data_IF_889736760154
#
_entry.id   IF_889736760154
#
_cell.length_a   1.000
_cell.length_b   1.000
_cell.length_c   1.000
_cell.angle_alpha   90.00
_cell.angle_beta   90.00
_cell.angle_gamma   90.00
#
_symmetry.space_group_name_H-M   'P 1'
#
loop_
_entity.id
_entity.type
_entity.pdbx_description
1 polymer ?
#
# COMPACT_ATOMS: atom_id res chain seq x y z
N UNK A 1 18.91 -6.01 -0.12
CA UNK A 1 18.35 -4.75 -0.32
C UNK A 1 17.99 -3.94 0.65
N UNK A 2 18.66 -2.31 0.71
CA UNK A 2 18.03 -1.73 1.52
C UNK A 2 16.75 -0.38 0.60
N UNK A 3 15.95 -0.61 1.19
CA UNK A 3 14.95 0.59 0.74
C UNK A 3 14.82 1.96 1.70
N UNK A 4 15.01 3.12 1.13
CA UNK A 4 14.73 4.09 2.28
C UNK A 4 13.21 4.93 1.59
N UNK A 5 12.22 5.03 2.18
CA UNK A 5 11.29 6.30 1.99
C UNK A 5 11.61 7.64 1.93
N UNK A 6 11.91 7.84 0.58
CA UNK A 6 12.14 9.23 0.98
C UNK A 6 11.12 10.48 1.03
N UNK A 7 9.38 9.84 0.89
CA UNK A 7 8.36 10.27 1.04
C UNK A 7 7.21 8.90 1.38
N UNK A 8 6.24 9.34 1.96
CA UNK A 8 5.59 8.19 2.39
C UNK A 8 3.72 9.09 1.53
N UNK A 9 4.06 10.26 1.88
CA UNK A 9 2.47 10.97 1.46
C UNK A 9 1.78 10.59 -0.22
N UNK A 10 0.90 11.18 -0.42
CA UNK A 10 -0.30 10.93 -1.33
C UNK A 10 0.24 12.02 -2.66
N UNK A 11 0.34 12.14 -3.90
CA UNK A 11 0.84 12.93 -4.80
C UNK A 11 0.96 14.35 -4.13
N UNK A 12 -0.20 14.77 -3.40
CA UNK A 12 -0.28 16.33 -3.34
C UNK A 12 0.87 16.59 -1.79
N UNK A 13 1.59 15.57 -1.36
CA UNK A 13 1.80 15.12 0.28
C UNK A 13 0.90 15.38 1.42
N UNK A 14 1.27 15.50 2.61
CA UNK A 14 0.33 15.52 4.09
C UNK A 14 0.96 16.38 4.88
N UNK A 15 0.59 17.44 4.62
CA UNK A 15 -0.69 18.06 4.95
C UNK A 15 -1.04 18.53 3.44
N UNK A 16 -2.05 18.89 3.19
CA UNK A 16 -2.20 19.80 2.06
C UNK A 16 -2.32 21.01 1.98
N UNK A 17 -1.60 21.68 1.18
CA UNK A 17 -1.19 23.65 1.82
C UNK A 17 -2.19 23.77 1.73
N UNK A 18 -3.67 23.98 0.94
CA UNK A 18 -4.62 25.13 1.38
C UNK A 18 -6.01 23.97 2.03
N UNK A 19 -5.81 22.65 2.52
CA UNK A 19 -7.01 21.93 3.23
C UNK A 19 -6.89 22.31 5.14
N UNK A 20 -7.69 22.88 5.76
CA UNK A 20 -7.90 23.10 6.70
C UNK A 20 -8.55 21.92 7.57
N UNK A 21 -8.34 20.55 7.13
CA UNK A 21 -9.32 19.46 7.94
C UNK A 21 -8.29 19.03 9.33
N UNK A 22 -8.99 18.21 10.20
CA UNK A 22 -8.09 17.89 11.02
C UNK A 22 -6.94 17.12 10.70
N UNK A 23 -7.13 16.55 9.67
CA UNK A 23 -5.90 15.13 9.16
C UNK A 23 -4.84 16.07 8.80
N UNK A 24 -4.98 17.24 7.95
CA UNK A 24 -4.13 18.20 7.72
C UNK A 24 -3.76 19.41 9.15
N UNK A 25 -4.36 19.24 9.16
CA UNK A 25 -3.94 20.39 11.14
C UNK A 25 -3.03 19.75 11.83
N UNK A 26 -3.40 17.90 11.84
CA UNK A 26 -2.62 16.79 12.90
C UNK A 26 -1.16 16.35 12.05
N UNK A 27 -1.33 16.89 10.92
CA UNK A 27 0.21 16.20 9.71
C UNK A 27 1.37 17.47 9.76
N UNK A 28 1.43 17.65 10.81
CA UNK A 28 3.14 18.69 10.74
C UNK A 28 4.24 18.12 11.49
N UNK A 29 5.30 18.75 11.30
CA UNK A 29 6.21 18.22 12.16
C UNK A 29 6.69 16.73 12.08
N UNK A 30 7.01 16.13 12.86
CA UNK A 30 7.20 14.81 12.29
C UNK A 30 6.36 13.68 11.73
N UNK A 31 4.73 14.26 11.80
CA UNK A 31 3.81 13.44 10.68
C UNK A 31 3.29 13.90 9.63
N UNK A 32 4.22 15.09 9.19
CA UNK A 32 4.34 15.43 7.78
C UNK A 32 5.07 14.37 6.96
N UNK A 33 3.99 14.13 5.69
CA UNK A 33 4.64 13.41 4.37
C UNK A 33 4.88 13.76 3.22
N UNK A 34 6.19 13.93 2.71
CA UNK A 34 6.41 14.28 1.51
C UNK A 34 5.84 13.26 0.25
N UNK A 35 5.00 13.84 -0.43
CA UNK A 35 4.83 12.97 -1.98
C UNK A 35 6.11 11.53 -2.37
N UNK A 36 5.39 10.54 -2.09
CA UNK A 36 6.06 9.12 -1.85
C UNK A 36 6.94 9.05 -3.17
N UNK A 37 7.79 8.74 -2.58
CA UNK A 37 9.26 8.56 -3.43
C UNK A 37 10.17 7.22 -2.93
N UNK A 38 10.86 6.52 -3.15
CA UNK A 38 11.22 5.46 -2.76
C UNK A 38 12.99 5.05 -3.68
N UNK A 39 13.84 5.09 -2.90
CA UNK A 39 15.73 4.86 -3.27
C UNK A 39 15.71 3.65 -2.67
N UNK A 40 15.88 2.83 -3.81
CA UNK A 40 16.55 0.77 -3.74
C UNK A 40 17.90 1.26 -3.76
N UNK A 41 18.59 0.50 -3.07
CA UNK A 41 19.90 0.58 -2.59
C UNK A 41 20.88 1.69 -2.67
N UNK A 42 20.47 2.96 -2.97
CA UNK A 42 20.81 4.07 -3.38
C UNK A 42 21.39 3.95 -5.36
N UNK A 43 20.45 3.37 -5.93
CA UNK A 43 20.89 2.86 -6.96
C UNK A 43 19.67 3.28 -7.99
N UNK A 44 18.69 3.01 -7.17
CA UNK A 44 17.54 2.74 -8.23
C UNK A 44 16.17 3.96 -7.62
N UNK A 45 15.71 4.93 -8.08
CA UNK A 45 14.62 5.82 -7.74
C UNK A 45 13.52 5.30 -8.34
N UNK A 46 12.45 5.07 -7.12
CA UNK A 46 10.64 4.91 -7.98
C UNK A 46 10.16 6.25 -7.47
N UNK A 47 10.03 6.55 -8.51
CA UNK A 47 9.09 8.04 -8.28
C UNK A 47 9.98 9.21 -8.18
N UNK A 48 9.73 10.35 -8.44
CA UNK A 48 10.42 11.53 -8.40
C UNK A 48 9.24 12.51 -8.10
N UNK A 49 9.45 13.28 -6.57
CA UNK A 49 8.64 14.28 -6.00
C UNK A 49 9.58 15.15 -6.21
N UNK A 50 8.94 16.63 -6.06
CA UNK A 50 9.25 17.86 -5.45
C UNK A 50 10.45 17.98 -4.37
N UNK A 51 11.44 18.04 -4.17
CA UNK A 51 12.48 18.13 -3.47
C UNK A 51 13.11 16.47 -2.96
N UNK A 52 12.98 15.30 -3.71
CA UNK A 52 13.80 14.47 -3.60
C UNK A 52 14.83 14.27 -3.40
N UNK A 53 15.80 15.39 -3.77
CA UNK A 53 17.50 15.37 -3.60
C UNK A 53 17.24 15.87 -2.32
N UNK A 54 16.59 17.00 -1.39
CA UNK A 54 16.60 17.38 -0.37
C UNK A 54 15.90 16.18 0.55
N UNK A 55 14.78 15.76 0.47
CA UNK A 55 14.27 14.41 0.95
C UNK A 55 15.49 12.89 1.29
N UNK A 56 16.56 12.32 0.42
CA UNK A 56 17.70 12.02 0.33
C UNK A 56 18.50 12.80 1.33
N UNK A 57 19.32 14.07 1.27
CA UNK A 57 20.01 14.25 2.29
C UNK A 57 19.57 14.33 3.27
N UNK A 58 17.96 14.45 3.73
CA UNK A 58 17.52 14.42 5.44
C UNK A 58 17.77 12.93 5.97
N UNK A 59 17.61 12.26 5.09
CA UNK A 59 17.33 11.03 5.06
C UNK A 59 19.08 10.21 5.24
N UNK A 60 19.82 10.83 5.17
CA UNK A 60 21.59 10.52 5.10
C UNK A 60 22.25 9.81 3.85
N UNK A 61 21.05 10.38 2.68
CA UNK A 61 20.97 8.98 1.44
C UNK A 61 21.83 10.36 0.30
N UNK A 62 22.34 10.08 -0.35
CA UNK A 62 22.53 10.83 -1.87
C UNK A 62 22.07 9.92 -3.02
N UNK A 63 21.80 11.11 -3.91
CA UNK A 63 21.64 10.50 -5.45
C UNK A 63 22.62 10.32 -6.24
N UNK A 64 23.33 10.59 -5.91
CA UNK A 64 24.82 10.39 -6.97
C UNK A 64 25.32 9.35 -7.47
N UNK A 65 24.88 8.15 -7.16
CA UNK A 65 24.76 6.51 -7.37
C UNK A 65 23.31 6.14 -7.84
N UNK A 66 22.58 6.78 -8.08
CA UNK A 66 21.41 6.58 -8.86
C UNK A 66 21.83 6.31 -10.26
N UNK A 67 20.80 5.43 -11.00
CA UNK A 67 21.62 4.76 -12.46
C UNK A 67 20.43 4.18 -12.88
N UNK A 68 19.24 4.84 -12.57
CA UNK A 68 17.95 4.75 -13.20
C UNK A 68 16.62 5.08 -11.96
N UNK A 69 15.94 5.85 -12.90
CA UNK A 69 14.85 6.11 -12.05
C UNK A 69 13.54 6.45 -13.09
N UNK A 70 12.28 5.45 -12.34
CA UNK A 70 11.30 5.29 -13.06
C UNK A 70 10.22 5.79 -12.20
N UNK A 71 9.51 6.12 -13.16
CA UNK A 71 7.80 6.93 -12.33
C UNK A 71 6.84 5.80 -12.80
N UNK A 72 6.00 5.76 -11.63
CA UNK A 72 4.91 4.56 -11.14
C UNK A 72 3.46 5.22 -11.66
N UNK A 73 3.45 6.25 -11.90
CA UNK A 73 2.58 7.04 -12.28
C UNK A 73 2.96 8.52 -13.38
N UNK A 74 2.15 8.85 -13.77
CA UNK A 74 2.16 10.95 -14.21
C UNK A 74 2.30 11.36 -12.65
N UNK A 75 3.08 12.38 -12.90
CA UNK A 75 3.19 13.39 -12.02
C UNK A 75 2.14 14.34 -12.50
N UNK A 76 1.04 14.57 -11.64
CA UNK A 76 0.09 15.80 -11.60
C UNK A 76 0.60 16.85 -10.75
N UNK A 77 1.53 17.44 -10.87
CA UNK A 77 2.24 18.78 -10.64
C UNK A 77 2.73 19.88 -11.40
N UNK A 78 3.80 20.32 -10.74
CA UNK A 78 4.40 21.27 -11.31
C UNK A 78 5.74 20.19 -11.78
N UNK A 79 6.60 20.63 -12.89
CA UNK A 79 7.87 20.18 -13.53
C UNK A 79 8.51 19.52 -12.72
N UNK A 80 9.30 18.80 -12.23
CA UNK A 80 9.96 18.20 -11.37
C UNK A 80 11.27 18.34 -11.72
N UNK A 81 12.23 19.43 -11.39
CA UNK A 81 13.32 19.73 -12.11
C UNK A 81 14.28 18.40 -11.34
N UNK A 82 15.07 17.70 -12.66
CA UNK A 82 15.48 16.73 -12.23
C UNK A 82 17.11 17.06 -11.94
N UNK A 83 17.50 16.69 -10.71
CA UNK A 83 19.06 17.13 -10.62
C UNK A 83 20.42 16.53 -11.38
N UNK A 84 20.83 17.37 -11.63
CA UNK A 84 22.35 17.52 -12.25
C UNK A 84 22.95 15.87 -11.80
N UNK A 85 22.72 15.08 -13.25
CA UNK A 85 23.86 13.71 -12.92
C UNK A 85 22.98 12.66 -12.41
N UNK A 86 21.63 12.97 -11.93
CA UNK A 86 20.89 12.17 -12.00
C UNK A 86 20.41 11.53 -13.62
N UNK A 87 19.54 10.23 -13.59
CA UNK A 87 19.43 9.59 -15.20
C UNK A 87 17.86 10.30 -15.37
N UNK A 88 17.35 10.52 -16.34
CA UNK A 88 16.14 10.92 -16.73
C UNK A 88 15.34 10.55 -16.29
N UNK A 89 13.98 10.80 -15.81
CA UNK A 89 12.48 9.43 -15.89
C UNK A 89 12.12 9.08 -16.76
N UNK A 90 11.82 7.70 -16.46
CA UNK A 90 11.17 6.84 -17.52
C UNK A 90 10.10 6.19 -16.96
N UNK A 91 9.26 5.59 -17.83
CA UNK A 91 8.32 4.56 -17.66
C UNK A 91 8.54 3.55 -18.17
N UNK A 92 8.68 2.02 -17.49
CA UNK A 92 8.70 0.51 -18.33
C UNK A 92 7.44 0.46 -18.93
N UNK A 93 7.19 -0.29 -19.72
CA UNK A 93 5.87 -0.68 -20.55
C UNK A 93 5.13 -2.27 -19.54
N UNK A 94 4.30 -2.17 -19.65
CA UNK A 94 3.90 -3.50 -18.62
C UNK A 94 4.44 -4.61 -19.06
N UNK A 95 4.79 -5.58 -18.27
CA UNK A 95 5.34 -6.90 -18.41
C UNK A 95 6.36 -7.03 -19.03
N UNK A 96 7.29 -6.21 -19.53
CA UNK A 96 8.76 -5.79 -19.49
C UNK A 96 9.45 -6.15 -18.10
N UNK A 97 10.64 -6.48 -18.53
CA UNK A 97 11.80 -6.08 -17.03
C UNK A 97 13.09 -5.84 -18.05
N UNK A 98 13.78 -4.69 -17.10
CA UNK A 98 14.97 -3.52 -17.00
C UNK A 98 15.80 -4.64 -16.52
N UNK A 99 17.04 -5.27 -16.87
CA UNK A 99 18.14 -5.29 -15.88
C UNK A 99 18.84 -4.25 -15.77
N UNK A 100 19.42 -4.16 -14.40
CA UNK A 100 20.55 -2.80 -13.79
C UNK A 100 21.37 -3.26 -14.03
N UNK A 101 22.69 -2.60 -14.24
CA UNK A 101 24.12 -2.81 -13.85
C UNK A 101 24.57 -3.21 -12.74
N UNK A 102 23.44 -2.99 -10.89
CA UNK A 102 24.05 -2.92 -10.24
C UNK A 102 23.09 -4.72 -9.70
N UNK A 103 23.14 -5.28 -10.79
CA UNK A 103 22.16 -6.91 -10.27
C UNK A 103 20.78 -6.71 -10.15
N UNK A 104 20.48 -5.45 -10.27
CA UNK A 104 18.78 -5.64 -9.97
C UNK A 104 18.10 -6.16 -11.07
N UNK A 105 16.90 -6.30 -11.00
CA UNK A 105 16.14 -6.48 -12.15
C UNK A 105 14.48 -6.03 -11.45
N UNK A 106 14.08 -5.00 -12.23
CA UNK A 106 12.82 -4.25 -12.52
C UNK A 106 11.66 -4.82 -13.08
N UNK A 107 11.26 -5.23 -12.44
CA UNK A 107 9.33 -5.73 -14.13
C UNK A 107 8.41 -4.87 -13.56
N UNK A 108 7.66 -4.41 -14.50
CA UNK A 108 6.60 -3.57 -15.26
C UNK A 108 5.55 -4.14 -14.51
N UNK A 109 4.93 -4.15 -13.29
CA UNK A 109 3.55 -5.05 -13.08
C UNK A 109 2.35 -4.07 -13.68
N UNK A 110 1.22 -4.60 -14.05
CA UNK A 110 0.74 -3.98 -15.20
C UNK A 110 -0.81 -3.62 -14.32
N UNK A 111 -1.30 -2.83 -14.46
CA UNK A 111 -2.01 -2.21 -12.86
C UNK A 111 -4.12 -2.47 -13.49
N UNK A 112 -4.67 -2.28 -12.45
CA UNK A 112 -5.73 -2.11 -12.61
C UNK A 112 -6.87 -0.54 -13.13
N UNK A 113 -5.72 0.33 -12.86
CA UNK A 113 -5.97 2.02 -13.05
C UNK A 113 -4.43 2.67 -14.19
N UNK A 114 -4.45 3.86 -14.34
CA UNK A 114 -3.66 4.13 -14.67
C UNK A 114 -2.46 4.46 -14.47
N UNK A 115 -1.35 3.67 -14.35
CA UNK A 115 0.08 3.82 -13.33
C UNK A 115 0.39 2.06 -13.99
N UNK A 116 1.73 1.91 -13.03
CA UNK A 116 2.69 0.81 -13.47
C UNK A 116 3.04 0.43 -11.92
N UNK A 117 2.82 -0.66 -11.41
CA UNK A 117 3.67 -0.84 -10.32
C UNK A 117 4.97 -1.86 -11.08
N UNK A 118 6.21 -1.79 -10.44
CA UNK A 118 7.21 -2.30 -9.86
C UNK A 118 7.95 -3.23 -9.09
N UNK A 119 7.39 -4.24 -9.89
CA UNK A 119 8.79 -5.94 -8.87
C UNK A 119 9.78 -5.93 -9.12
N UNK A 120 10.45 -5.42 -7.65
CA UNK A 120 12.31 -5.08 -7.99
C UNK A 120 12.49 -6.46 -7.36
N UNK A 121 13.25 -7.48 -8.32
CA UNK A 121 14.43 -8.11 -7.23
C UNK A 121 15.88 -8.16 -7.52
N UNK A 122 16.32 -8.14 -5.90
CA UNK A 122 17.42 -7.58 -5.78
C UNK A 122 18.82 -8.73 -6.17
N UNK A 123 19.82 -8.20 -5.98
CA UNK A 123 21.20 -9.47 -6.58
C UNK A 123 20.97 -10.49 -5.84
N UNK A 124 20.70 -10.33 -4.46
CA UNK A 124 20.77 -11.93 -3.50
C UNK A 124 18.84 -12.12 -3.73
N UNK A 125 18.75 -11.38 -4.43
CA UNK A 125 17.34 -12.33 -4.56
C UNK A 125 16.01 -12.15 -3.56
N UNK A 126 16.30 -10.92 -2.76
CA UNK A 126 14.88 -10.19 -2.26
C UNK A 126 14.17 -9.76 -2.99
N UNK A 127 12.61 -9.77 -2.87
CA UNK A 127 11.71 -9.68 -3.65
C UNK A 127 10.84 -8.08 -3.21
N UNK A 128 10.56 -7.15 -4.11
CA UNK A 128 10.07 -6.06 -3.40
C UNK A 128 8.91 -5.68 -4.32
N UNK A 129 7.97 -5.07 -3.96
CA UNK A 129 7.05 -4.68 -5.00
C UNK A 129 6.28 -3.49 -4.51
N UNK A 130 6.30 -2.61 -5.26
CA UNK A 130 5.46 -1.19 -5.50
C UNK A 130 4.96 -0.81 -6.15
N UNK A 131 3.87 -0.48 -5.37
CA UNK A 131 2.11 0.38 -6.01
C UNK A 131 1.88 1.41 -6.11
N UNK A 132 1.91 1.42 -7.36
CA UNK A 132 0.89 3.31 -7.76
C UNK A 132 -0.18 3.78 -6.86
N UNK A 133 -0.21 5.05 -6.15
CA UNK A 133 -1.39 4.93 -5.17
C UNK A 133 -2.96 5.17 -6.25
N UNK A 134 -3.52 4.85 -5.23
CA UNK A 134 -5.01 4.35 -5.91
C UNK A 134 -4.89 3.08 -7.43
N UNK A 135 -3.53 2.21 -7.58
CA UNK A 135 -3.67 0.95 -8.30
C UNK A 135 -3.64 -0.18 -7.72
N UNK A 136 -4.31 -1.17 -7.97
CA UNK A 136 -3.95 -2.36 -7.90
C UNK A 136 -3.39 -3.32 -9.06
N UNK A 137 -2.63 -4.63 -8.96
CA UNK A 137 -2.16 -5.36 -9.78
C UNK A 137 -3.40 -5.82 -10.68
N UNK A 138 -3.30 -5.75 -11.97
CA UNK A 138 -4.17 -6.73 -12.86
C UNK A 138 -3.56 -7.85 -13.32
N UNK A 139 -4.07 -9.14 -14.04
CA UNK A 139 -3.47 -9.63 -14.29
C UNK A 139 -3.15 -10.64 -13.48
N UNK A 140 -3.48 -11.00 -12.43
CA UNK A 140 -2.66 -12.02 -11.26
C UNK A 140 -3.02 -13.12 -11.47
N UNK A 141 -2.25 -14.25 -11.53
CA UNK A 141 -2.77 -15.55 -11.96
C UNK A 141 -2.33 -16.58 -10.99
N UNK A 142 -2.40 -17.50 -10.00
CA UNK A 142 -2.46 -18.40 -9.22
C UNK A 142 -0.97 -18.62 -9.30
N UNK A 143 0.32 -18.51 -8.57
CA UNK A 143 1.45 -19.42 -8.56
C UNK A 143 2.25 -18.44 -9.69
N UNK A 144 1.57 -17.71 -10.60
CA UNK A 144 2.40 -16.67 -11.31
C UNK A 144 3.32 -15.64 -11.07
N UNK A 145 3.56 -15.31 -9.88
CA UNK A 145 4.57 -14.70 -8.92
C UNK A 145 4.35 -15.22 -7.71
N UNK A 146 6.06 -15.07 -7.43
CA UNK A 146 6.41 -15.88 -6.37
C UNK A 146 6.15 -15.01 -4.85
N UNK A 147 6.52 -15.14 -3.55
CA UNK A 147 6.13 -14.34 -2.56
C UNK A 147 6.67 -13.47 -2.86
N UNK A 148 6.66 -11.95 -2.17
CA UNK A 148 7.44 -10.66 -2.11
C UNK A 148 7.79 -10.83 -0.68
N UNK A 149 8.77 -10.48 0.19
CA UNK A 149 9.74 -10.27 1.10
C UNK A 149 9.22 -8.26 1.59
N UNK A 150 8.99 -7.85 0.92
CA UNK A 150 7.97 -6.08 0.75
C UNK A 150 7.13 -6.04 -0.13
N UNK A 151 6.28 -5.57 0.18
CA UNK A 151 5.25 -4.92 -0.25
C UNK A 151 4.88 -3.72 -0.07
N UNK A 152 4.74 -2.29 -0.74
CA UNK A 152 4.96 -1.04 -0.71
C UNK A 152 3.22 -0.44 -0.98
N UNK A 153 2.62 0.09 -0.56
CA UNK A 153 1.08 0.61 -1.39
C UNK A 153 0.22 1.34 -0.57
N UNK A 154 -0.68 1.79 -1.63
CA UNK A 154 -1.71 2.24 -0.95
C UNK A 154 -2.93 1.59 0.10
N UNK A 155 -2.55 1.23 0.69
CA UNK A 155 -3.34 0.22 2.06
C UNK A 155 -4.72 1.13 2.36
N UNK A 156 -4.77 2.31 2.21
CA UNK A 156 -5.85 3.15 3.01
C UNK A 156 -7.10 3.26 1.60
N UNK A 157 -6.28 3.97 0.43
CA UNK A 157 -7.09 3.93 -0.41
C UNK A 157 -7.43 2.86 -1.25
N UNK A 158 -6.69 1.84 -1.06
CA UNK A 158 -6.42 0.56 -2.21
C UNK A 158 -6.14 -0.97 -1.19
N UNK A 159 -7.11 -0.78 0.03
CA UNK A 159 -7.34 -2.10 0.28
C UNK A 159 -7.63 -3.49 -0.21
N UNK A 160 -8.17 -3.12 -1.55
CA UNK A 160 -8.43 -4.51 -2.25
C UNK A 160 -7.04 -5.12 -2.62
N UNK A 161 -6.34 -4.16 -3.36
CA UNK A 161 -5.38 -4.79 -4.03
C UNK A 161 -3.82 -5.82 -2.65
N UNK A 162 -4.63 -5.82 -1.31
CA UNK A 162 -3.81 -6.64 -0.79
C UNK A 162 -4.41 -8.25 -0.65
N UNK A 163 -5.72 -7.77 -0.64
CA UNK A 163 -6.53 -9.41 -1.27
C UNK A 163 -6.25 -9.81 -2.11
N UNK A 164 -6.06 -9.39 -3.47
CA UNK A 164 -5.51 -9.75 -4.65
C UNK A 164 -4.05 -10.66 -4.54
N UNK A 165 -3.43 -9.70 -3.72
CA UNK A 165 -2.11 -10.29 -3.52
C UNK A 165 -2.09 -11.52 -2.83
N UNK A 166 -2.90 -11.53 -1.61
CA UNK A 166 -2.98 -12.58 -0.79
C UNK A 166 -3.88 -13.80 -1.47
N UNK A 167 -4.93 -13.93 -2.47
CA UNK A 167 -5.37 -14.62 -3.30
C UNK A 167 -4.42 -15.35 -4.00
N UNK A 168 -3.12 -14.74 -4.61
CA UNK A 168 -2.46 -15.71 -5.49
C UNK A 168 -1.31 -16.03 -4.91
N UNK A 169 -1.10 -15.70 -3.07
CA UNK A 169 0.14 -16.12 -2.51
C UNK A 169 1.06 -15.58 -3.16
N UNK A 170 1.22 -14.07 -3.14
CA UNK A 170 2.43 -12.92 -3.65
C UNK A 170 2.77 -12.36 -2.10
N UNK A 171 1.50 -12.42 -1.32
CA UNK A 171 1.57 -11.72 0.01
C UNK A 171 1.44 -12.78 0.96
N UNK A 172 2.35 -13.18 1.86
CA UNK A 172 1.98 -14.05 3.14
C UNK A 172 2.23 -13.39 4.40
N UNK A 173 2.31 -14.91 5.27
CA UNK A 173 2.71 -14.11 6.68
C UNK A 173 4.13 -13.60 7.01
N UNK A 174 4.62 -13.35 6.22
CA UNK A 174 6.17 -12.66 6.60
C UNK A 174 6.51 -11.77 5.39
N UNK A 175 5.37 -11.31 5.10
CA UNK A 175 5.61 -10.05 3.88
C UNK A 175 5.38 -8.80 4.78
N UNK A 176 6.55 -7.96 5.04
CA UNK A 176 6.15 -6.72 5.06
C UNK A 176 5.80 -6.11 4.41
N UNK A 177 4.35 -5.33 4.92
CA UNK A 177 3.87 -4.53 4.24
C UNK A 177 3.37 -3.00 4.55
N UNK A 178 4.48 -2.32 3.84
CA UNK A 178 4.52 -0.57 4.29
C UNK A 178 3.24 0.55 3.37
N UNK A 179 2.70 0.98 4.15
CA UNK A 179 1.74 1.95 3.75
C UNK A 179 2.22 3.24 3.70
N UNK A 180 2.16 3.50 1.92
CA UNK A 180 2.10 4.85 1.34
C UNK A 180 1.20 5.45 1.02
N UNK A 181 1.08 6.60 0.09
CA UNK A 181 0.10 7.34 -0.47
C UNK A 181 -0.66 7.87 0.64
N UNK A 182 0.02 8.12 1.30
CA UNK A 182 -1.40 8.41 2.72
C UNK A 182 -1.52 10.09 2.56
N UNK A 183 -2.97 10.18 2.29
CA UNK A 183 -3.99 11.19 2.45
C UNK A 183 -4.45 11.59 3.47
N UNK A 184 -5.05 13.22 3.46
CA UNK A 184 -6.02 13.69 4.24
C UNK A 184 -7.41 12.98 4.37
N UNK A 185 -7.79 11.96 3.50
CA UNK A 185 -8.33 10.94 3.68
C UNK A 185 -8.33 10.26 4.75
N UNK A 186 -6.76 9.75 4.85
CA UNK A 186 -7.00 8.63 6.43
C UNK A 186 -6.67 9.23 7.43
N UNK A 187 -7.72 8.68 8.29
CA UNK A 187 -7.54 8.83 9.58
C UNK A 187 -5.87 8.79 10.74
N UNK A 188 -5.83 10.71 10.99
CA UNK A 188 -4.68 10.52 11.67
C UNK A 188 -3.77 9.88 13.30
N UNK A 189 -2.75 9.47 13.06
CA UNK A 189 -2.25 9.23 14.23
C UNK A 189 -2.22 7.33 14.66
N UNK A 190 -3.16 7.20 16.25
CA UNK A 190 -3.38 5.85 16.34
C UNK A 190 -4.31 5.42 15.79
N UNK A 191 -5.22 5.67 15.16
CA UNK A 191 -6.51 5.68 14.30
C UNK A 191 -5.74 4.31 13.33
N UNK A 192 -4.59 5.21 12.09
CA UNK A 192 -4.35 4.84 11.08
C UNK A 192 -3.34 3.68 11.58
N UNK A 193 -2.61 3.62 12.67
CA UNK A 193 -1.76 2.54 13.17
C UNK A 193 -2.87 1.21 13.40
N UNK A 194 -3.88 1.57 14.08
CA UNK A 194 -4.81 0.42 13.85
C UNK A 194 -5.30 -0.04 12.67
N UNK A 195 -5.92 0.77 11.80
CA UNK A 195 -6.37 0.46 10.83
C UNK A 195 -5.61 -0.74 9.93
N UNK A 196 -4.10 0.03 9.95
CA UNK A 196 -2.93 -0.71 8.70
C UNK A 196 -2.50 -2.15 9.47
N UNK A 197 -2.71 -1.99 11.03
CA UNK A 197 -2.14 -3.33 11.50
C UNK A 197 -3.31 -4.18 11.65
N UNK A 198 -4.76 -4.24 11.87
CA UNK A 198 -5.58 -5.14 11.02
C UNK A 198 -5.35 -5.29 9.38
N UNK A 199 -5.03 -4.75 8.90
CA UNK A 199 -4.78 -4.84 7.21
C UNK A 199 -3.32 -5.91 7.59
N UNK A 200 -2.62 -5.83 8.43
CA UNK A 200 -0.99 -6.47 8.23
C UNK A 200 -0.02 -5.49 7.67
N UNK A 201 -0.18 -4.15 7.94
CA UNK A 201 0.42 -3.54 7.38
C UNK A 201 0.92 -2.27 8.51
N UNK A 202 1.98 -1.28 8.31
CA UNK A 202 2.44 -0.28 9.27
C UNK A 202 2.93 0.56 8.20
N UNK A 203 2.60 2.07 8.81
CA UNK A 203 3.32 2.77 8.42
C UNK A 203 4.52 3.48 8.87
N UNK A 204 5.51 4.37 7.77
CA UNK A 204 6.75 4.85 8.86
C UNK A 204 7.11 6.51 8.51
N UNK A 205 7.88 6.81 9.05
CA UNK A 205 7.74 8.72 8.64
C UNK A 205 8.97 8.52 7.42
N UNK A 206 8.48 9.95 6.64
CA UNK A 206 9.64 9.82 5.82
C UNK A 206 11.18 10.01 6.15
N UNK A 207 12.37 9.69 5.67
CA UNK A 207 13.36 8.94 5.56
C UNK A 207 13.94 8.22 6.57
N UNK A 208 12.75 7.13 6.80
CA UNK A 208 12.93 5.46 7.11
C UNK A 208 13.48 4.65 6.30
N UNK A 209 15.13 4.08 6.56
CA UNK A 209 15.74 2.71 5.83
C UNK A 209 14.65 1.88 6.25
N UNK A 210 14.81 0.59 5.39
CA UNK A 210 14.00 -0.45 5.76
C UNK A 210 15.32 -1.60 5.13
N UNK A 211 15.12 -2.61 5.74
CA UNK A 211 15.88 -3.94 4.92
C UNK A 211 15.01 -4.52 4.59
N UNK A 212 14.79 -4.96 2.91
CA UNK A 212 13.81 -6.18 2.65
C UNK A 212 14.20 -7.27 2.69
N UNK A 213 13.53 -8.12 3.43
CA UNK A 213 13.12 -9.42 3.99
C UNK A 213 13.55 -9.52 5.48
N UNK A 214 13.92 -8.49 6.51
CA UNK A 214 14.14 -8.27 7.64
C UNK A 214 12.65 -8.10 8.37
N UNK A 215 11.86 -9.43 8.46
CA UNK A 215 10.89 -9.30 8.91
C UNK A 215 10.60 -9.57 10.40
N UNK A 216 11.20 -8.74 11.36
CA UNK A 216 10.74 -8.50 12.89
C UNK A 216 9.62 -7.45 13.21
N UNK A 217 9.50 -6.74 11.93
CA UNK A 217 8.56 -5.86 12.55
C UNK A 217 6.85 -5.94 11.99
N UNK A 218 6.70 -6.84 11.23
CA UNK A 218 5.67 -7.41 10.66
C UNK A 218 4.03 -7.33 11.87
N UNK A 219 3.18 -7.07 11.32
CA UNK A 219 1.93 -6.96 12.32
C UNK A 219 1.45 -8.06 12.10
N UNK A 220 1.10 -8.67 13.47
CA UNK A 220 0.00 -10.02 13.26
C UNK A 220 -1.02 -9.69 13.08
N UNK A 221 -1.77 -10.38 12.26
CA UNK A 221 -2.96 -10.37 11.40
C UNK A 221 -3.44 -11.57 12.44
N UNK A 222 -4.83 -10.77 12.79
CA UNK A 222 -5.72 -12.15 13.96
C UNK A 222 -6.65 -12.29 12.61
N UNK A 223 -6.68 -13.83 13.07
CA UNK A 223 -7.31 -14.98 11.97
C UNK A 223 -8.60 -15.09 12.75
N UNK A 224 -8.97 -14.58 13.61
CA UNK A 224 -10.75 -13.96 14.18
C UNK A 224 -10.72 -12.75 14.81
N UNK A 225 -11.79 -11.93 14.62
CA UNK A 225 -11.68 -10.81 15.19
C UNK A 225 -13.36 -10.61 15.51
N UNK A 226 -14.13 -10.19 16.77
CA UNK A 226 -15.18 -9.96 16.81
C UNK A 226 -15.31 -8.42 17.08
N UNK A 227 -16.03 -7.70 16.33
CA UNK A 227 -16.64 -6.52 16.46
C UNK A 227 -18.07 -6.02 16.86
N UNK A 228 -17.44 -5.92 17.98
CA UNK A 228 -18.77 -4.84 19.03
C UNK A 228 -19.16 -3.71 18.99
N UNK A 229 -20.56 -3.37 19.51
CA UNK A 229 -20.86 -1.68 19.21
C UNK A 229 -22.61 -1.99 18.92
N UNK A 230 -22.80 -1.08 20.33
CA UNK A 230 -24.52 -0.44 19.63
C UNK A 230 -25.23 -0.35 18.18
N UNK A 231 -26.14 0.21 18.76
CA UNK A 231 -27.40 0.32 17.10
C UNK A 231 -26.70 1.82 16.95
N UNK A 232 -26.11 1.55 15.54
CA UNK A 232 -25.54 2.76 14.92
C UNK A 232 -24.30 3.49 15.19
N UNK A 233 -23.25 2.37 16.16
CA UNK A 233 -22.02 2.82 16.45
C UNK A 233 -21.29 2.49 15.06
N UNK A 234 -21.40 2.28 14.52
CA UNK A 234 -20.44 1.59 12.94
C UNK A 234 -19.56 0.73 12.79
N UNK A 235 -20.56 -0.58 13.55
CA UNK A 235 -19.38 -1.75 13.39
C UNK A 235 -19.92 -2.37 12.56
N UNK A 236 -20.81 -2.24 11.91
CA UNK A 236 -20.65 -3.01 10.27
C UNK A 236 -19.75 -2.25 9.17
N UNK A 237 -19.62 -1.06 9.24
CA UNK A 237 -18.41 -0.32 8.63
C UNK A 237 -17.32 -0.72 9.02
N UNK A 238 -16.71 -0.86 10.12
CA UNK A 238 -15.60 -1.41 10.97
C UNK A 238 -15.53 -2.97 10.46
N UNK A 239 -16.43 -3.84 10.44
CA UNK A 239 -16.13 -4.98 9.90
C UNK A 239 -16.16 -4.86 8.08
N UNK A 240 -16.54 -4.43 7.41
CA UNK A 240 -16.79 -4.56 6.22
C UNK A 240 -15.15 -3.58 5.20
N UNK A 241 -14.61 -2.50 6.21
CA UNK A 241 -13.30 -2.17 5.88
C UNK A 241 -12.01 -3.38 6.44
N UNK A 242 -12.49 -3.99 7.26
CA UNK A 242 -11.41 -4.95 7.47
C UNK A 242 -11.42 -6.41 6.54
N UNK A 243 -12.83 -6.51 5.96
CA UNK A 243 -12.49 -7.64 4.63
C UNK A 243 -12.11 -7.37 3.80
N UNK A 244 -12.29 -5.60 3.53
CA UNK A 244 -11.29 -5.24 1.94
C UNK A 244 -9.80 -6.18 1.61
N UNK A 245 -9.38 -6.39 2.98
CA UNK A 245 -7.58 -6.22 2.80
C UNK A 245 -8.13 -7.54 2.31
N UNK A 246 -8.58 -8.86 2.64
CA UNK A 246 -8.50 -10.23 2.70
C UNK A 246 -9.26 -10.94 1.45
N UNK A 247 -8.87 -12.06 1.27
CA UNK A 247 -9.34 -12.51 -0.06
C UNK A 247 -10.72 -13.46 0.18
N UNK A 248 -10.63 -14.14 1.46
CA UNK A 248 -11.99 -15.20 1.90
C UNK A 248 -11.94 -15.00 3.43
N UNK A 249 -13.12 -14.23 3.97
CA UNK A 249 -13.64 -14.14 5.06
C UNK A 249 -15.11 -14.03 5.01
N UNK A 250 -15.13 -14.87 6.41
CA UNK A 250 -16.36 -15.30 6.82
C UNK A 250 -16.94 -14.47 7.74
N UNK A 251 -17.90 -13.73 7.13
CA UNK A 251 -18.62 -12.87 8.27
C UNK A 251 -20.13 -13.33 8.32
N UNK A 252 -20.12 -12.84 10.26
CA UNK A 252 -21.14 -13.67 10.75
C UNK A 252 -22.12 -12.60 11.53
N UNK A 253 -23.05 -12.20 11.20
CA UNK A 253 -24.15 -11.10 11.91
C UNK A 253 -24.78 -11.57 12.97
N UNK A 254 -24.98 -11.82 14.10
CA UNK A 254 -25.72 -11.79 15.05
C UNK A 254 -27.24 -10.77 15.23
N UNK A 255 -27.52 -10.50 14.40
CA UNK A 255 -29.30 -10.30 14.09
C UNK A 255 -30.46 -10.85 15.24
N UNK A 256 -30.49 -10.26 16.47
CA UNK A 256 -31.98 -10.86 16.85
C UNK A 256 -33.17 -11.19 15.73
N UNK A 257 -33.50 -11.79 16.31
CA UNK A 257 -35.21 -12.26 15.72
C UNK A 257 -36.76 -11.39 16.25
N UNK A 258 -36.30 -10.26 15.66
CA UNK A 258 -37.85 -9.47 15.77
C UNK A 258 -38.74 -10.14 15.17
N UNK A 259 -40.07 -10.96 16.10
CA UNK A 259 -41.09 -11.40 15.26
C UNK A 259 -41.60 -11.40 13.76
N UNK A 260 -42.23 -11.88 13.03
CA UNK A 260 -43.00 -11.85 11.79
C UNK A 260 -43.07 -13.00 10.84
N UNK A 261 -43.69 -13.54 10.33
CA UNK A 261 -44.24 -15.28 10.23
C UNK A 261 -43.42 -15.90 10.14
N UNK A 262 -43.56 -17.16 10.38
CA UNK A 262 -42.67 -18.65 10.41
C UNK A 262 -42.04 -18.91 8.90
N UNK A 263 -41.14 -18.61 8.07
CA UNK A 263 -40.84 -19.26 7.15
C UNK A 263 -39.20 -18.96 7.79
N UNK A 264 -38.51 -19.65 8.80
CA UNK A 264 -37.08 -19.74 9.23
C UNK A 264 -37.13 -20.77 9.95
N UNK A 265 -36.65 -21.70 9.89
CA UNK A 265 -36.28 -22.75 10.22
C UNK A 265 -34.83 -23.42 9.45
N UNK A 266 -33.96 -23.06 9.77
CA UNK A 266 -32.73 -23.24 9.21
C UNK A 266 -31.60 -22.86 10.52
N UNK A 267 -30.29 -23.62 10.36
CA UNK A 267 -29.29 -23.31 11.40
C UNK A 267 -28.66 -21.65 10.63
N UNK A 268 -28.00 -21.15 11.14
CA UNK A 268 -27.00 -20.18 10.99
C UNK A 268 -26.33 -19.88 9.61
N UNK A 269 -27.36 -18.87 8.44
CA UNK A 269 -26.88 -18.90 7.27
C UNK A 269 -25.77 -18.00 7.72
N UNK A 270 -24.43 -18.65 7.52
CA UNK A 270 -23.20 -18.22 7.17
C UNK A 270 -22.97 -17.76 5.69
N UNK A 271 -23.53 -16.82 5.01
CA UNK A 271 -23.39 -16.11 3.79
C UNK A 271 -21.43 -16.23 3.74
N UNK A 272 -20.75 -17.18 2.80
CA UNK A 272 -19.53 -16.46 2.18
C UNK A 272 -19.83 -15.97 1.68
N UNK A 273 -18.99 -14.52 1.55
CA UNK A 273 -18.81 -13.92 0.55
C UNK A 273 -17.65 -13.20 0.00
N UNK A 274 -17.38 -13.59 -1.27
CA UNK A 274 -16.16 -13.63 -2.05
C UNK A 274 -16.01 -12.15 -2.53
N UNK A 275 -14.95 -10.82 -2.41
CA UNK A 275 -15.04 -9.70 -2.80
C UNK A 275 -15.38 -9.37 -4.25
N UNK A 276 -16.39 -10.33 -5.14
CA UNK A 276 -16.77 -10.03 -6.16
C UNK A 276 -18.54 -9.86 -7.11
N UNK A 277 -19.49 -9.86 -5.74
CA UNK A 277 -20.83 -9.75 -6.26
C UNK A 277 -21.18 -8.61 -4.78
N UNK A 278 -21.44 -7.38 -4.92
CA UNK A 278 -22.21 -6.59 -4.31
C UNK A 278 -23.42 -6.06 -5.11
N UNK A 279 -24.67 -6.91 -4.40
CA UNK A 279 -25.89 -6.44 -5.18
C UNK A 279 -26.59 -6.19 -4.28
N UNK A 280 -27.54 -5.20 -3.74
CA UNK A 280 -28.17 -4.17 -2.60
C UNK A 280 -29.55 -5.09 -2.37
N UNK A 281 -29.70 -5.37 -1.59
CA UNK A 281 -30.90 -5.97 -1.25
C UNK A 281 -31.72 -5.05 -0.94
N UNK A 282 -32.51 -4.73 -1.77
CA UNK A 282 -33.73 -3.48 -1.61
C UNK A 282 -34.54 -2.90 -0.46
#
# INVERSE_FOLDING_TARGET
>A
MELTLLGTGAPAGLPRPDCPCAACASALGDDARAATALLVDGALLLDMTPGAAFAAARAGRSLGNVRQVLLSHPHDGPAVEVPAGVPQPGRVPDGRELALLTGHRVRAVAMDSPGTGYAVTGPDGQRLLYLPPGGAPAGLENGSVGMYDMVVADVVGRPDALAKLRAVGALGPTTDVVAVHLDHDAPPGAELRRRLAAAGARAVPDGTTLVVGAYEDVPDVPRRTLVLGGARSGKSVEAERRLEAFPDVLYVATGGTRGGPRTWRGWPSGRAWSSASWAPAS
#
